data_IF_912576085926
#
_entry.id   IF_912576085926
#
_cell.length_a   1.000
_cell.length_b   1.000
_cell.length_c   1.000
_cell.angle_alpha   90.00
_cell.angle_beta   90.00
_cell.angle_gamma   90.00
#
_symmetry.space_group_name_H-M   'P 1'
#
loop_
_entity.id
_entity.type
_entity.pdbx_description
1 polymer ?
#
# COMPACT_ATOMS: atom_id res chain seq x y z
N UNK A 1 -5.55 11.16 -15.95
CA UNK A 1 -5.08 9.21 -15.64
C UNK A 1 -5.71 8.28 -16.02
N UNK A 2 -4.22 7.64 -16.90
CA UNK A 2 -4.22 6.56 -17.04
C UNK A 2 -5.03 5.70 -16.10
N UNK A 3 -6.25 4.67 -16.64
CA UNK A 3 -6.74 3.97 -16.02
C UNK A 3 -5.97 2.54 -16.16
N UNK A 4 -4.95 2.50 -14.83
CA UNK A 4 -4.06 1.10 -15.06
C UNK A 4 -5.10 0.04 -15.05
N UNK A 5 -5.38 -0.87 -15.84
CA UNK A 5 -5.66 -2.63 -16.42
C UNK A 5 -5.49 -3.13 -14.76
N UNK A 6 -6.73 -3.76 -14.17
CA UNK A 6 -5.82 -4.85 -13.05
C UNK A 6 -6.98 -6.07 -13.57
N UNK A 7 -5.39 -7.10 -13.84
CA UNK A 7 -6.27 -8.99 -14.07
C UNK A 7 -5.60 -9.28 -12.60
N UNK A 8 -6.85 -9.42 -11.79
CA UNK A 8 -6.92 -10.11 -10.50
C UNK A 8 -6.78 -11.54 -10.92
N UNK A 9 -5.32 -12.36 -9.80
CA UNK A 9 -5.41 -13.39 -10.22
C UNK A 9 -5.64 -14.17 -9.29
N UNK A 10 -5.31 -13.89 -7.61
CA UNK A 10 -6.04 -14.41 -6.60
C UNK A 10 -6.30 -13.27 -5.90
N UNK A 11 -7.60 -13.67 -5.18
CA UNK A 11 -8.28 -13.08 -4.10
C UNK A 11 -8.67 -13.99 -3.00
N UNK A 12 -8.56 -13.54 -1.59
CA UNK A 12 -8.90 -14.34 -0.65
C UNK A 12 -9.23 -12.96 0.51
N UNK A 13 -10.76 -13.66 1.28
CA UNK A 13 -10.78 -12.77 2.28
C UNK A 13 -10.65 -13.78 4.07
N UNK A 14 -9.93 -12.94 4.82
CA UNK A 14 -10.48 -13.74 6.33
C UNK A 14 -11.15 -12.46 6.99
N UNK A 15 -11.63 -12.91 8.18
CA UNK A 15 -12.17 -11.86 9.42
C UNK A 15 -11.38 -11.77 10.33
N UNK A 16 -11.02 -10.63 10.69
CA UNK A 16 -10.31 -10.29 12.31
C UNK A 16 -11.47 -9.75 12.99
N UNK A 17 -12.29 -10.20 14.28
CA UNK A 17 -12.91 -9.79 15.00
C UNK A 17 -12.40 -9.61 16.38
N UNK A 18 -12.47 -8.19 16.36
CA UNK A 18 -11.76 -7.10 17.38
C UNK A 18 -12.40 -6.34 18.31
N UNK A 19 -13.02 -6.74 19.21
CA UNK A 19 -13.91 -5.66 20.16
C UNK A 19 -12.66 -5.01 21.50
N UNK A 20 -12.91 -3.66 21.67
CA UNK A 20 -12.32 -3.80 22.80
C UNK A 20 -12.26 -4.29 24.12
N UNK A 21 -10.64 -4.20 24.30
CA UNK A 21 -10.73 -5.20 26.03
C UNK A 21 -10.47 -6.50 25.72
N UNK A 22 -11.25 -7.05 24.38
CA UNK A 22 -10.97 -8.37 24.13
C UNK A 22 -10.07 -8.86 23.37
N UNK A 23 -9.47 -9.95 23.38
CA UNK A 23 -8.42 -10.77 22.54
C UNK A 23 -8.75 -11.03 20.66
N UNK A 24 -8.28 -10.80 20.29
CA UNK A 24 -8.33 -10.87 18.76
C UNK A 24 -9.25 -12.42 18.18
N UNK A 25 -10.15 -12.42 17.27
CA UNK A 25 -10.30 -13.74 16.47
C UNK A 25 -10.53 -14.04 15.38
N UNK A 26 -9.76 -14.78 15.18
CA UNK A 26 -9.33 -15.10 13.33
C UNK A 26 -10.43 -15.89 13.06
N UNK A 27 -11.06 -15.22 11.90
CA UNK A 27 -11.95 -16.33 10.83
C UNK A 27 -10.98 -16.88 9.81
N UNK A 28 -10.62 -17.87 9.28
CA UNK A 28 -9.74 -17.84 7.93
C UNK A 28 -10.57 -18.61 6.97
N UNK A 29 -10.39 -18.30 5.67
CA UNK A 29 -10.98 -18.96 4.68
C UNK A 29 -9.79 -20.09 3.99
N UNK A 30 -10.61 -21.16 3.63
CA UNK A 30 -9.60 -22.49 3.12
C UNK A 30 -9.45 -22.51 1.77
N UNK A 31 -9.99 -21.49 0.82
CA UNK A 31 -10.00 -21.90 -0.18
C UNK A 31 -10.13 -20.21 -1.01
N UNK A 32 -9.23 -19.98 -2.09
CA UNK A 32 -9.29 -18.89 -3.01
C UNK A 32 -11.38 -18.07 -2.98
N UNK A 33 -11.34 -17.37 -3.46
CA UNK A 33 -12.27 -16.33 -3.82
C UNK A 33 -12.38 -16.91 -5.40
N UNK A 34 -14.37 -16.81 -5.52
CA UNK A 34 -14.39 -17.16 -6.76
C UNK A 34 -13.85 -15.72 -7.52
N UNK A 35 -13.45 -15.24 -8.31
CA UNK A 35 -13.14 -14.21 -9.29
C UNK A 35 -14.34 -13.86 -10.05
N UNK A 36 -15.56 -13.55 -9.36
CA UNK A 36 -16.88 -13.14 -10.29
C UNK A 36 -17.17 -11.34 -9.99
N UNK A 37 -17.51 -10.89 -10.82
CA UNK A 37 -17.57 -9.60 -11.02
C UNK A 37 -17.78 -8.89 -9.57
N UNK A 38 -18.32 -9.69 -8.11
CA UNK A 38 -18.28 -8.61 -7.24
C UNK A 38 -16.77 -8.47 -6.51
N UNK A 39 -16.30 -10.13 -6.48
CA UNK A 39 -15.10 -10.05 -6.16
C UNK A 39 -13.98 -9.23 -7.32
N UNK A 40 -13.89 -8.83 -8.56
CA UNK A 40 -13.73 -8.06 -9.21
C UNK A 40 -13.48 -6.61 -8.82
N UNK A 41 -14.78 -6.16 -8.22
CA UNK A 41 -15.52 -4.67 -7.76
C UNK A 41 -14.77 -4.59 -6.79
N UNK A 42 -14.74 -5.20 -5.83
CA UNK A 42 -14.14 -5.41 -4.48
C UNK A 42 -12.70 -4.91 -4.47
N UNK A 43 -11.51 -5.31 -5.38
CA UNK A 43 -10.56 -5.19 -5.64
C UNK A 43 -10.29 -3.99 -6.70
N UNK A 44 -11.17 -3.86 -7.21
CA UNK A 44 -11.20 -2.20 -8.06
C UNK A 44 -11.11 -0.78 -6.87
N UNK A 45 -12.21 -1.87 -5.80
CA UNK A 45 -12.68 -0.38 -5.27
C UNK A 45 -11.58 -0.09 -3.82
N UNK A 46 -10.60 -1.12 -3.55
CA UNK A 46 -9.62 -1.27 -2.83
C UNK A 46 -8.46 -0.62 -3.32
N UNK A 47 -8.10 -0.70 -4.58
CA UNK A 47 -7.24 0.11 -5.17
C UNK A 47 -7.51 1.52 -5.70
N UNK A 48 -8.68 1.48 -6.19
CA UNK A 48 -8.84 3.23 -6.35
C UNK A 48 -8.96 3.69 -5.39
N UNK A 49 -9.26 2.94 -3.82
CA UNK A 49 -9.87 3.68 -2.78
C UNK A 49 -8.30 4.33 -2.00
N UNK A 50 -7.69 3.12 -2.52
CA UNK A 50 -5.67 3.17 -1.98
C UNK A 50 -5.05 4.83 -2.65
N UNK A 51 -5.33 4.35 -3.81
CA UNK A 51 -5.05 5.61 -4.81
C UNK A 51 -5.33 7.02 -4.10
N UNK A 52 -6.65 7.15 -4.33
CA UNK A 52 -7.18 8.56 -3.75
C UNK A 52 -6.62 9.18 -2.48
N UNK A 53 -6.18 8.41 -1.81
CA UNK A 53 -4.84 9.09 -0.52
C UNK A 53 -3.87 9.52 -0.80
N UNK A 54 -3.83 10.90 -0.30
CA UNK A 54 -2.64 11.36 -0.36
C UNK A 54 -1.29 10.59 0.81
N UNK A 55 -2.01 10.47 2.00
CA UNK A 55 -1.21 9.78 3.49
C UNK A 55 -0.54 8.37 2.84
N UNK A 56 0.36 8.37 1.87
CA UNK A 56 1.57 7.07 1.96
C UNK A 56 2.80 6.90 2.39
N UNK A 57 2.84 5.96 3.12
CA UNK A 57 4.69 5.72 3.51
C UNK A 57 4.78 4.50 2.18
N UNK A 58 6.25 4.51 2.10
CA UNK A 58 6.56 3.44 0.97
C UNK A 58 8.31 3.62 1.44
N UNK A 59 8.43 2.03 0.53
CA UNK A 59 10.13 1.77 0.82
C UNK A 59 10.00 0.01 0.56
N UNK A 60 11.00 -0.61 1.22
CA UNK A 60 11.09 -2.15 1.12
C UNK A 60 11.00 -2.87 2.36
N UNK A 61 10.86 -4.00 2.01
CA UNK A 61 10.97 -4.71 3.15
C UNK A 61 12.28 -4.26 4.49
N UNK A 62 11.88 -4.78 5.88
CA UNK A 62 13.13 -4.88 6.76
C UNK A 62 14.22 -6.12 6.55
N UNK A 63 15.06 -5.80 7.00
CA UNK A 63 16.08 -6.85 6.74
C UNK A 63 16.14 -7.90 7.63
N UNK A 64 15.76 -7.76 8.66
CA UNK A 64 15.05 -8.80 10.26
C UNK A 64 13.83 -9.44 9.38
N UNK A 65 13.93 -10.64 8.50
CA UNK A 65 13.16 -11.29 8.46
C UNK A 65 12.53 -12.38 9.70
N UNK A 66 13.14 -12.55 10.88
CA UNK A 66 12.25 -13.14 11.46
C UNK A 66 11.49 -12.25 12.60
N UNK A 67 11.85 -10.90 12.65
CA UNK A 67 10.44 -9.80 13.18
C UNK A 67 10.04 -9.82 11.87
N UNK A 68 10.23 -9.56 10.67
CA UNK A 68 9.49 -9.29 9.65
C UNK A 68 9.19 -10.08 8.49
N UNK A 69 8.57 -11.67 8.78
CA UNK A 69 8.29 -12.09 8.18
C UNK A 69 7.81 -12.02 6.97
N UNK A 70 7.29 -11.40 6.37
CA UNK A 70 6.48 -11.17 5.02
C UNK A 70 7.39 -11.55 3.78
N UNK A 71 8.73 -10.84 3.72
CA UNK A 71 9.73 -10.46 2.67
C UNK A 71 9.93 -12.62 2.32
N UNK A 72 10.38 -13.43 3.76
CA UNK A 72 10.39 -14.89 3.80
C UNK A 72 9.58 -15.59 3.16
N UNK A 73 8.56 -15.48 3.43
CA UNK A 73 7.11 -15.86 3.02
C UNK A 73 6.97 -15.76 1.39
N UNK A 74 6.80 -14.25 1.04
CA UNK A 74 6.69 -13.73 -0.05
C UNK A 74 7.70 -14.46 -0.74
N UNK A 75 9.08 -15.12 -0.41
CA UNK A 75 9.88 -15.53 -1.50
C UNK A 75 9.13 -16.77 -1.59
N UNK A 76 9.14 -17.64 -0.63
CA UNK A 76 8.65 -18.93 -0.39
C UNK A 76 7.28 -19.14 -1.48
N UNK A 77 6.78 -18.18 -1.71
CA UNK A 77 5.24 -18.23 -2.59
C UNK A 77 5.59 -17.85 -3.82
N UNK A 78 6.85 -16.87 -3.91
CA UNK A 78 6.69 -16.48 -5.62
C UNK A 78 8.21 -16.67 -5.71
N UNK A 79 8.84 -17.08 -5.80
CA UNK A 79 10.22 -17.78 -6.02
C UNK A 79 10.76 -18.89 -6.02
N UNK A 80 9.95 -19.56 -4.67
CA UNK A 80 10.58 -21.12 -4.73
C UNK A 80 9.48 -22.30 -4.69
N UNK A 81 8.13 -21.47 -5.02
CA UNK A 81 6.96 -22.62 -4.95
C UNK A 81 6.86 -23.33 -3.57
N UNK A 82 7.12 -23.20 -3.05
CA UNK A 82 7.38 -23.86 -1.59
C UNK A 82 6.11 -23.53 -0.61
N UNK A 83 5.04 -22.34 -0.64
CA UNK A 83 4.45 -22.01 -0.33
C UNK A 83 3.10 -21.34 -1.23
N UNK A 84 1.55 -21.90 -0.50
CA UNK A 84 1.06 -21.57 -1.60
C UNK A 84 0.06 -20.59 -1.14
N UNK A 85 -0.70 -19.62 -2.14
CA UNK A 85 -1.06 -18.58 -2.05
C UNK A 85 -2.22 -18.22 -0.34
N UNK A 86 -2.85 -19.46 -0.12
CA UNK A 86 -3.81 -19.82 1.01
C UNK A 86 -3.07 -20.13 1.90
N UNK A 87 -1.99 -20.28 2.22
CA UNK A 87 -0.61 -20.90 3.25
C UNK A 87 -0.34 -19.50 4.04
N UNK A 88 0.12 -18.72 2.49
CA UNK A 88 0.97 -17.58 2.55
C UNK A 88 -0.56 -16.63 3.35
N UNK A 89 -1.61 -16.45 2.87
CA UNK A 89 -2.39 -15.67 3.41
C UNK A 89 -3.25 -16.10 5.12
N UNK A 90 -3.34 -17.01 5.69
CA UNK A 90 -3.09 -17.40 6.64
C UNK A 90 -2.00 -17.40 7.37
N UNK A 91 -0.84 -17.50 7.18
CA UNK A 91 0.17 -16.81 8.33
C UNK A 91 0.53 -15.51 8.37
N UNK A 92 -0.10 -14.36 6.95
CA UNK A 92 -0.26 -13.39 6.83
C UNK A 92 -1.31 -12.66 8.11
N UNK A 93 -2.94 -13.44 8.20
CA UNK A 93 -3.80 -13.35 9.14
C UNK A 93 -3.41 -13.43 10.68
N UNK A 94 -2.64 -14.68 10.94
CA UNK A 94 -1.85 -14.61 11.75
C UNK A 94 -1.34 -13.33 12.94
N UNK A 95 -0.49 -13.18 11.91
CA UNK A 95 0.32 -12.06 12.31
C UNK A 95 0.37 -10.57 12.19
N UNK A 96 -1.33 -10.45 11.57
CA UNK A 96 -2.24 -9.33 12.22
C UNK A 96 -2.87 -9.06 13.40
N UNK A 97 -3.28 -10.94 13.45
CA UNK A 97 -3.99 -10.89 14.63
C UNK A 97 -3.03 -10.77 15.96
N UNK A 98 -1.90 -11.33 15.67
CA UNK A 98 -0.50 -11.23 17.06
C UNK A 98 -0.62 -9.75 17.23
N UNK A 99 -0.15 -8.96 15.78
CA UNK A 99 -0.06 -7.50 16.00
C UNK A 99 -1.36 -6.63 16.70
N UNK A 100 -2.41 -7.25 16.25
CA UNK A 100 -4.06 -6.25 16.71
C UNK A 100 -3.79 -6.60 18.54
N UNK A 101 -3.73 -7.68 18.66
CA UNK A 101 -3.20 -8.10 20.34
C UNK A 101 -2.40 -7.30 20.80
N UNK A 102 -1.14 -7.01 20.46
CA UNK A 102 -0.53 -6.11 20.85
C UNK A 102 -0.40 -5.04 21.20
N UNK A 103 -1.22 -4.28 19.82
CA UNK A 103 -1.45 -2.55 19.71
C UNK A 103 -2.84 -2.49 20.25
N UNK A 104 -3.49 -3.65 20.99
CA UNK A 104 -4.62 -3.14 21.46
C UNK A 104 -5.70 -2.69 20.44
N UNK A 105 -6.16 -3.30 19.70
CA UNK A 105 -6.80 -2.81 17.96
C UNK A 105 -8.09 -2.40 19.11
N UNK A 106 -8.63 -1.38 18.53
CA UNK A 106 -10.32 -1.53 19.19
C UNK A 106 -11.15 -1.97 18.35
N UNK A 107 -10.85 -1.85 16.53
CA UNK A 107 -12.07 -2.51 16.18
C UNK A 107 -11.30 -3.57 15.04
N UNK A 108 -12.01 -4.64 14.57
CA UNK A 108 -11.68 -5.71 13.28
C UNK A 108 -12.07 -5.64 12.14
N UNK A 109 -12.52 -6.20 10.93
CA UNK A 109 -12.98 -5.89 10.16
C UNK A 109 -12.41 -7.62 9.25
N UNK A 110 -12.58 -7.03 7.62
CA UNK A 110 -12.13 -8.04 6.57
C UNK A 110 -10.43 -7.73 6.15
N UNK A 111 -10.16 -9.07 6.07
CA UNK A 111 -8.37 -9.06 5.87
C UNK A 111 -8.55 -9.26 4.30
N UNK A 112 -8.03 -8.52 3.51
CA UNK A 112 -8.07 -8.72 2.00
C UNK A 112 -6.72 -8.98 1.61
N UNK A 113 -6.51 -10.08 0.83
CA UNK A 113 -5.46 -10.11 -0.02
C UNK A 113 -5.56 -10.59 -1.31
N UNK A 114 -5.06 -9.71 -1.92
CA UNK A 114 -5.60 -9.74 -3.68
C UNK A 114 -3.81 -9.92 -4.57
N UNK A 115 -3.76 -10.85 -5.54
CA UNK A 115 -2.37 -10.95 -6.20
C UNK A 115 -2.86 -10.27 -7.76
N UNK A 116 -2.64 -9.56 -7.90
CA UNK A 116 -2.67 -8.40 -9.22
C UNK A 116 -2.08 -8.21 -10.28
N UNK A 117 -2.00 -8.31 -11.73
CA UNK A 117 -0.87 -7.61 -12.80
C UNK A 117 -1.74 -6.92 -13.09
N UNK A 118 -0.97 -5.52 -12.85
CA UNK A 118 -1.06 -4.25 -13.51
C UNK A 118 -0.27 -3.84 -14.70
N UNK A 119 -1.19 -3.19 -15.19
CA UNK A 119 -0.86 -3.11 -16.67
C UNK A 119 -1.05 -4.35 -18.06
N UNK A 120 -0.85 -3.77 -18.70
CA UNK A 120 -0.25 -4.64 -20.16
C UNK A 120 0.95 -4.80 -20.72
N UNK A 121 0.63 -6.16 -21.31
CA UNK A 121 2.16 -6.68 -22.44
C UNK A 121 3.43 -6.48 -21.05
N UNK A 122 4.51 -6.35 -21.54
CA UNK A 122 6.07 -6.62 -21.56
C UNK A 122 6.31 -5.77 -19.98
N UNK A 123 4.86 -4.80 -20.14
CA UNK A 123 5.30 -3.96 -18.88
C UNK A 123 4.71 -3.78 -17.61
N UNK A 124 4.11 -5.44 -17.44
CA UNK A 124 2.97 -5.70 -16.29
C UNK A 124 3.70 -5.88 -15.49
N UNK A 125 3.37 -5.18 -13.94
CA UNK A 125 3.39 -5.07 -12.47
C UNK A 125 2.71 -6.61 -11.87
N UNK A 126 3.48 -7.71 -11.47
CA UNK A 126 2.53 -8.30 -10.30
C UNK A 126 2.83 -7.73 -8.63
N UNK A 127 1.82 -7.40 -8.28
CA UNK A 127 1.35 -6.93 -7.09
C UNK A 127 1.00 -7.89 -6.01
N UNK A 128 0.90 -7.47 -5.27
CA UNK A 128 0.41 -7.98 -3.34
C UNK A 128 -0.79 -7.11 -3.11
N UNK A 129 -2.10 -7.04 -3.32
CA UNK A 129 -2.23 -5.82 -2.24
C UNK A 129 -3.16 -6.32 -0.97
N UNK A 130 -2.85 -6.28 0.50
CA UNK A 130 -3.27 -6.29 1.49
C UNK A 130 -4.04 -4.77 2.27
N UNK A 131 -5.39 -5.10 2.80
CA UNK A 131 -5.81 -4.54 3.61
C UNK A 131 -6.84 -5.09 4.86
N UNK A 132 -6.73 -4.39 6.11
CA UNK A 132 -7.83 -4.37 6.36
C UNK A 132 -9.27 -3.10 7.02
N UNK A 133 -10.28 -4.13 6.02
CA UNK A 133 -11.04 -3.36 6.26
C UNK A 133 -12.33 -3.07 7.09
N UNK A 134 -13.15 -2.13 8.00
CA UNK A 134 -14.33 -2.37 8.75
C UNK A 134 -15.63 -2.35 7.83
N UNK A 135 -16.44 -2.60 9.00
CA UNK A 135 -17.88 -2.59 8.04
C UNK A 135 -18.70 -1.11 8.78
N UNK A 136 -19.50 -0.92 7.79
CA UNK A 136 -20.24 0.21 8.29
C UNK A 136 -22.06 0.06 8.14
N UNK A 137 -22.44 0.43 9.24
CA UNK A 137 -23.87 -0.14 8.83
C UNK A 137 -24.74 1.15 7.74
N UNK A 138 -25.58 0.30 6.67
CA UNK A 138 -26.45 1.06 6.29
C UNK A 138 -27.98 0.88 6.22
N UNK A 139 -28.27 1.18 4.82
CA UNK A 139 -29.26 1.15 5.02
C UNK A 139 -30.11 1.07 3.39
N UNK A 140 -30.13 -0.36 2.98
CA UNK A 140 -30.68 -0.91 1.67
C UNK A 140 -32.31 -0.92 1.42
N UNK A 141 -32.42 -0.58 0.64
CA UNK A 141 -34.18 -1.05 -0.17
C UNK A 141 -34.15 -2.19 -0.96
N UNK A 142 -35.21 -3.07 -0.33
CA UNK A 142 -35.43 -4.94 -1.12
C UNK A 142 -35.99 -4.46 -2.14
N UNK A 143 -36.24 -5.66 -3.32
CA UNK A 143 -37.07 -5.25 -4.26
C UNK A 143 -38.33 -5.13 -3.75
N UNK A 144 -39.07 -5.43 -3.12
CA UNK A 144 -40.10 -4.98 -2.24
C UNK A 144 -40.78 -3.70 -1.79
N UNK A 145 -39.34 -2.98 -1.80
CA UNK A 145 -39.21 -1.11 -1.56
C UNK A 145 -39.31 -1.29 -0.17
N UNK A 146 -38.96 -2.61 1.08
CA UNK A 146 -39.01 -2.46 1.86
C UNK A 146 -37.49 -2.20 2.56
N UNK A 147 -37.40 -1.48 3.66
CA UNK A 147 -36.09 -0.48 4.33
C UNK A 147 -35.49 -1.55 5.38
N UNK A 148 -34.26 -1.67 4.78
CA UNK A 148 -33.51 -2.89 5.53
C UNK A 148 -32.30 -2.69 5.80
N UNK A 149 -31.73 -2.88 7.21
CA UNK A 149 -30.48 -2.61 8.03
C UNK A 149 -29.64 -3.72 7.20
N UNK A 150 -28.52 -2.82 6.33
CA UNK A 150 -27.34 -3.88 5.84
C UNK A 150 -25.89 -3.31 6.12
N UNK A 151 -25.64 -4.38 6.76
CA UNK A 151 -23.81 -3.79 7.00
C UNK A 151 -23.00 -3.52 5.43
N UNK A 152 -22.35 -2.73 5.20
CA UNK A 152 -21.06 -3.09 4.08
C UNK A 152 -19.95 -2.74 4.23
N UNK A 153 -19.03 -3.17 3.31
CA UNK A 153 -17.33 -2.19 3.31
C UNK A 153 -17.69 -1.42 3.41
N UNK A 154 -16.74 -0.42 4.58
CA UNK A 154 -16.10 0.84 4.74
C UNK A 154 -14.84 1.36 4.56
N UNK A 155 -14.97 1.41 3.01
CA UNK A 155 -13.45 1.82 2.09
C UNK A 155 -13.04 3.58 2.29
N UNK A 156 -14.55 4.14 3.12
CA UNK A 156 -14.11 5.68 3.50
C UNK A 156 -13.12 5.63 4.73
N UNK A 157 -13.26 4.76 5.69
CA UNK A 157 -12.39 4.85 6.93
C UNK A 157 -11.20 3.67 6.72
N UNK A 158 -11.23 3.21 5.31
CA UNK A 158 -9.42 2.87 5.05
C UNK A 158 -8.78 3.23 5.52
N UNK A 159 -7.83 2.63 6.65
CA UNK A 159 -6.19 3.42 7.02
C UNK A 159 -5.12 2.22 7.02
N UNK A 160 -5.64 0.63 6.75
CA UNK A 160 -5.08 -0.31 7.17
C UNK A 160 -4.90 -0.99 5.25
N UNK A 161 -3.92 -0.42 4.59
CA UNK A 161 -3.82 -0.96 3.11
C UNK A 161 -2.53 -0.69 2.10
N UNK A 162 -1.83 -1.54 2.07
CA UNK A 162 -0.48 -1.72 1.25
C UNK A 162 -0.75 -2.65 -0.29
N UNK A 163 0.64 -2.09 -1.07
CA UNK A 163 0.43 -2.79 -2.54
C UNK A 163 2.13 -2.58 -2.14
N UNK A 164 2.23 -4.12 -2.56
CA UNK A 164 3.78 -4.21 -2.91
C UNK A 164 3.61 -4.85 -4.48
N UNK A 165 4.77 -4.08 -5.22
CA UNK A 165 5.38 -4.91 -6.32
C UNK A 165 6.14 -5.75 -5.83
N UNK A 166 5.71 -6.85 -6.32
CA UNK A 166 6.55 -8.25 -6.60
C UNK A 166 7.32 -8.43 -7.43
N UNK A 167 6.82 -7.53 -9.04
CA UNK A 167 8.24 -7.57 -9.93
C UNK A 167 9.40 -6.69 -9.43
N UNK A 168 8.81 -5.13 -9.42
CA UNK A 168 9.77 -4.71 -8.79
C UNK A 168 10.88 -4.77 -7.59
N UNK A 169 10.21 -5.55 -6.73
CA UNK A 169 10.98 -6.44 -5.78
C UNK A 169 12.02 -7.49 -6.05
N UNK A 170 11.63 -8.59 -6.77
CA UNK A 170 12.53 -9.49 -7.73
C UNK A 170 13.78 -8.68 -8.65
N UNK A 171 13.21 -7.55 -9.02
CA UNK A 171 14.33 -6.45 -9.75
C UNK A 171 15.38 -6.08 -9.04
N UNK A 172 15.11 -6.02 -7.08
CA UNK A 172 15.84 -5.28 -6.33
C UNK A 172 15.71 -3.84 -6.88
N UNK A 173 14.87 -3.64 -6.81
CA UNK A 173 13.95 -2.01 -6.69
C UNK A 173 14.13 -1.49 -5.67
N UNK A 174 14.37 -0.60 -5.45
CA UNK A 174 14.72 0.61 -3.79
C UNK A 174 13.06 0.80 -3.27
N UNK A 175 12.09 0.96 -4.06
CA UNK A 175 10.83 1.45 -3.55
C UNK A 175 10.07 0.27 -4.34
N UNK A 176 9.48 -0.86 -3.53
CA UNK A 176 8.11 -1.43 -3.93
C UNK A 176 7.33 -1.78 -3.40
N UNK A 177 6.75 -1.24 -1.74
CA UNK A 177 6.04 -1.41 -0.97
C UNK A 177 5.71 -0.07 -0.78
N UNK A 178 4.26 -0.23 -0.90
CA UNK A 178 3.10 0.96 -0.29
C UNK A 178 2.29 0.85 0.96
N UNK A 179 1.91 1.61 1.57
CA UNK A 179 1.40 1.47 2.77
C UNK A 179 0.15 2.77 2.98
N UNK A 180 -0.75 2.61 3.40
CA UNK A 180 -1.79 3.74 3.91
C UNK A 180 -0.83 3.94 5.18
N UNK A 181 -0.61 5.30 5.89
CA UNK A 181 -0.15 5.90 6.77
C UNK A 181 -1.13 6.34 7.83
N UNK A 182 -1.61 5.45 8.91
CA UNK A 182 -2.39 5.40 9.48
C UNK A 182 -2.55 6.78 9.87
N UNK A 183 -3.36 7.12 10.73
CA UNK A 183 -4.03 8.76 11.81
C UNK A 183 -3.90 7.61 13.22
N UNK A 184 -3.04 8.49 14.13
CA UNK A 184 -2.95 8.37 15.95
C UNK A 184 -2.04 7.62 15.88
N UNK A 185 -2.26 6.87 16.89
CA UNK A 185 -1.17 6.14 17.99
C UNK A 185 -0.90 4.62 17.28
N UNK A 186 -2.45 4.11 17.00
CA UNK A 186 -2.22 3.03 16.22
C UNK A 186 -2.43 3.31 14.89
N UNK A 187 -1.94 4.63 14.08
CA UNK A 187 -1.42 4.03 12.27
C UNK A 187 -0.10 3.98 11.72
N UNK A 188 0.98 2.77 13.18
CA UNK A 188 2.13 2.21 12.44
C UNK A 188 2.18 0.46 12.56
N UNK A 189 0.48 0.14 13.04
CA UNK A 189 0.74 -1.45 13.08
C UNK A 189 1.11 -1.94 11.64
N UNK A 190 0.31 -1.33 10.57
CA UNK A 190 0.18 -2.01 9.63
C UNK A 190 1.30 -2.04 8.95
N UNK A 191 2.06 -0.98 9.05
CA UNK A 191 3.58 -0.83 8.56
C UNK A 191 4.44 -1.95 9.73
N UNK A 192 3.82 -2.18 10.41
CA UNK A 192 4.69 -3.45 11.02
C UNK A 192 4.18 -4.67 10.74
N UNK A 193 3.43 -5.10 10.41
CA UNK A 193 2.66 -5.90 9.94
C UNK A 193 3.47 -6.40 8.45
N UNK A 194 3.53 -5.32 7.49
CA UNK A 194 4.50 -5.38 6.24
C UNK A 194 5.57 -5.25 6.22
N UNK A 195 6.31 -5.26 7.56
CA UNK A 195 7.40 -5.34 7.69
C UNK A 195 8.42 -4.32 6.37
N UNK A 196 7.29 -3.01 6.43
CA UNK A 196 8.57 -1.71 5.70
C UNK A 196 9.22 -1.06 6.28
N UNK A 197 10.66 -1.14 5.95
CA UNK A 197 11.71 0.42 6.43
C UNK A 197 11.02 1.12 6.05
N UNK A 198 11.21 2.46 6.36
CA UNK A 198 11.06 3.93 5.19
C UNK A 198 12.47 4.12 4.90
N UNK A 199 12.27 4.07 3.40
CA UNK A 199 13.56 4.39 2.56
C UNK A 199 13.05 6.03 2.42
N UNK A 200 14.03 6.54 3.73
CA UNK A 200 14.40 7.62 4.06
C UNK A 200 15.05 8.54 2.73
N UNK A 201 14.40 8.40 1.29
CA UNK A 201 15.40 8.63 0.12
C UNK A 201 14.54 10.33 -0.11
N UNK A 202 13.87 10.80 -0.54
CA UNK A 202 13.42 11.90 -0.07
C UNK A 202 14.60 12.97 0.20
N UNK A 203 15.04 12.79 1.27
CA UNK A 203 15.69 13.73 2.08
C UNK A 203 17.18 13.87 1.18
N UNK A 204 17.33 12.24 0.84
CA UNK A 204 18.87 12.59 0.60
C UNK A 204 18.65 12.30 -1.40
N UNK A 205 17.85 12.17 -1.80
CA UNK A 205 17.62 12.62 -3.36
C UNK A 205 17.58 14.32 -3.55
N UNK A 206 16.88 14.77 -2.62
CA UNK A 206 16.14 16.31 -2.66
C UNK A 206 17.66 16.42 -2.56
N UNK A 207 18.57 16.39 -1.58
CA UNK A 207 20.00 17.08 -1.32
C UNK A 207 20.91 16.70 -2.44
N UNK A 208 20.60 15.14 -3.16
CA UNK A 208 21.82 15.04 -4.21
C UNK A 208 21.02 16.17 -5.37
N UNK A 209 19.93 16.61 -5.83
CA UNK A 209 19.51 17.52 -6.95
C UNK A 209 19.39 18.80 -6.26
N UNK A 210 19.23 19.53 -5.12
CA UNK A 210 20.00 20.38 -4.72
C UNK A 210 21.41 20.68 -4.58
N UNK A 211 22.49 19.73 -4.72
CA UNK A 211 24.13 19.75 -4.76
C UNK A 211 24.54 19.50 -6.18
N UNK A 212 23.35 18.80 -6.72
CA UNK A 212 23.47 19.30 -8.76
C UNK A 212 23.15 20.25 -9.08
N UNK A 213 21.84 21.14 -8.98
CA UNK A 213 21.61 21.93 -9.44
C UNK A 213 23.09 23.15 -8.95
N UNK A 214 23.33 23.14 -7.65
CA UNK A 214 24.47 23.81 -7.30
C UNK A 214 25.91 23.57 -8.42
N UNK A 215 26.16 22.74 -8.86
CA UNK A 215 27.38 22.33 -9.69
C UNK A 215 26.90 22.88 -10.47
N UNK A 216 25.87 22.63 -11.59
CA UNK A 216 25.43 23.52 -12.53
C UNK A 216 25.86 24.75 -12.68
N UNK A 217 24.97 25.38 -12.13
CA UNK A 217 25.52 26.91 -11.49
C UNK A 217 26.89 27.54 -11.27
N UNK A 218 27.78 26.52 -10.69
CA UNK A 218 28.97 27.15 -10.43
C UNK A 218 30.05 26.64 -11.89
N UNK A 219 29.70 25.57 -12.52
CA UNK A 219 30.46 25.40 -13.71
C UNK A 219 29.47 26.25 -14.94
N UNK A 220 28.45 26.75 -14.74
CA UNK A 220 28.26 27.98 -15.89
C UNK A 220 28.68 29.18 -15.76
N UNK A 221 29.35 29.62 -15.00
CA UNK A 221 29.42 30.34 -13.83
C UNK A 221 28.40 31.75 -14.60
N UNK A 222 27.14 31.22 -13.62
CA UNK A 222 26.16 32.16 -13.62
C UNK A 222 26.48 33.28 -12.98
N UNK A 223 25.92 34.42 -13.76
CA UNK A 223 25.42 35.61 -11.92
C UNK A 223 25.15 35.42 -11.09
N UNK A 224 25.42 36.04 -9.87
CA UNK A 224 24.60 35.72 -8.35
C UNK A 224 23.06 35.65 -8.80
N UNK A 225 22.88 37.14 -9.10
CA UNK A 225 21.46 37.12 -9.04
C UNK A 225 20.48 35.92 -10.32
N UNK A 226 21.07 35.19 -11.38
CA UNK A 226 20.68 34.31 -12.22
C UNK A 226 20.50 33.02 -11.72
N UNK A 227 21.84 32.93 -10.76
CA UNK A 227 21.85 31.19 -9.98
C UNK A 227 20.56 31.73 -8.71
N UNK A 228 20.08 32.54 -8.45
CA UNK A 228 19.49 32.86 -7.12
C UNK A 228 17.91 32.40 -7.40
N UNK A 229 17.86 33.03 -8.56
CA UNK A 229 16.41 32.82 -9.46
C UNK A 229 16.59 31.27 -9.57
N UNK A 230 17.43 31.01 -10.26
CA UNK A 230 17.53 29.21 -10.87
C UNK A 230 17.07 28.22 -9.93
N UNK A 231 17.66 28.67 -8.45
CA UNK A 231 17.60 27.84 -7.36
C UNK A 231 16.28 28.09 -6.88
N UNK A 232 15.64 29.32 -6.89
CA UNK A 232 14.20 29.61 -6.18
C UNK A 232 13.19 29.11 -7.21
N UNK A 233 13.04 29.08 -8.47
CA UNK A 233 12.31 28.25 -9.16
C UNK A 233 12.46 26.74 -9.13
N UNK A 234 13.93 25.87 -9.60
CA UNK A 234 13.81 24.80 -8.89
C UNK A 234 13.41 24.51 -7.65
N UNK A 235 13.29 25.31 -6.55
CA UNK A 235 12.58 24.98 -5.37
C UNK A 235 11.41 24.64 -5.07
N UNK A 236 10.79 26.46 -5.76
CA UNK A 236 8.95 25.81 -6.06
C UNK A 236 8.58 24.76 -6.58
N UNK A 237 8.84 24.89 -8.01
CA UNK A 237 9.06 23.15 -8.62
C UNK A 237 9.34 21.81 -7.80
N UNK A 238 10.22 22.07 -6.59
CA UNK A 238 10.12 20.85 -5.97
C UNK A 238 9.06 20.59 -4.79
N UNK A 239 9.07 21.86 -4.20
CA UNK A 239 7.67 22.28 -3.38
C UNK A 239 6.64 21.64 -4.22
N UNK A 240 6.17 22.74 -5.23
CA UNK A 240 4.52 22.14 -5.63
C UNK A 240 4.42 20.48 -6.10
N UNK A 241 5.43 19.78 -6.57
CA UNK A 241 5.54 18.12 -6.62
C UNK A 241 5.47 17.49 -5.64
N UNK A 242 6.10 17.84 -4.23
CA UNK A 242 5.97 17.43 -2.68
C UNK A 242 4.62 17.09 -2.48
N UNK A 243 3.79 18.82 -2.69
CA UNK A 243 2.40 18.46 -2.42
C UNK A 243 1.50 17.55 -3.10
N UNK A 244 1.55 17.85 -4.20
CA UNK A 244 0.92 16.90 -5.17
C UNK A 244 1.49 15.38 -5.10
N UNK A 245 2.66 15.27 -4.56
CA UNK A 245 2.74 13.31 -4.71
C UNK A 245 3.17 13.07 -5.86
N UNK A 246 3.81 13.83 -6.73
CA UNK A 246 4.16 13.53 -8.58
C UNK A 246 5.68 13.13 -8.50
N UNK A 247 6.31 12.62 -9.00
CA UNK A 247 7.36 12.05 -9.85
C UNK A 247 8.05 13.16 -10.41
N UNK A 248 9.47 13.91 -10.16
CA UNK A 248 10.13 14.59 -10.35
C UNK A 248 10.28 13.91 -12.25
N UNK A 249 10.06 15.56 -13.08
CA UNK A 249 10.70 14.84 -14.18
C UNK A 249 11.32 15.87 -14.70
N UNK A 250 12.81 15.59 -15.38
CA UNK A 250 13.42 16.25 -15.44
C UNK A 250 13.90 16.74 -16.52
N UNK A 251 12.70 17.01 -17.67
CA UNK A 251 12.81 17.46 -19.13
C UNK A 251 12.12 19.21 -18.90
N UNK A 252 11.38 19.14 -17.59
CA UNK A 252 10.86 20.31 -17.41
C UNK A 252 11.35 21.23 -16.37
N UNK A 253 12.64 21.40 -15.80
CA UNK A 253 13.36 22.32 -15.34
C UNK A 253 13.78 23.52 -16.22
#
# INVERSE_FOLDING_TARGET
MRTVEHHVTHLIVHTLVKDAGAPARLFLRDALCALDGAALRLVERLSGQYESRSAKGFGRFEEDEETFPLARWLREHVIDDALDFVALSRQFAERVQAIADEEELEHGGHLILARVREGTGEGSADCLWAALVGEADGVAISGTLEVLDRSHLDFAALHAAGRIDLSGWRRGDERYLGFLRGRGKGGAWFKRVLGCSDVMVALQETKKLVATLDRFVDTEQLTPATRDAVLERAHDYLDTLGEAGAPVVFEEL
#
